data_IF_856214959750
#
_entry.id   IF_856214959750
#
_cell.length_a   1.000
_cell.length_b   1.000
_cell.length_c   1.000
_cell.angle_alpha   90.00
_cell.angle_beta   90.00
_cell.angle_gamma   90.00
#
_symmetry.space_group_name_H-M   'P 1'
#
loop_
_entity.id
_entity.type
_entity.pdbx_description
1 polymer ?
2 branched ?
3 branched ?
4 branched ?
5 non-polymer ?
#
# COMPACT_ATOMS: atom_id res chain seq x y z
N UNK A 1 17.25 -52.23 50.47
CA UNK A 1 17.31 -51.34 51.62
C UNK A 1 18.18 -51.91 52.74
N UNK A 2 19.51 -51.72 52.64
CA UNK A 2 20.28 -51.08 51.58
C UNK A 2 20.59 -52.11 50.49
N UNK A 3 21.26 -51.77 49.38
CA UNK A 3 21.76 -50.43 49.05
C UNK A 3 20.78 -49.61 48.21
N UNK A 4 21.28 -48.50 47.69
CA UNK A 4 20.52 -47.63 46.80
C UNK A 4 21.44 -47.02 45.75
N UNK A 5 20.86 -46.24 44.83
CA UNK A 5 21.64 -45.51 43.85
C UNK A 5 21.08 -44.10 43.71
N UNK A 6 21.96 -43.12 43.72
CA UNK A 6 21.54 -41.72 43.66
C UNK A 6 22.18 -40.94 42.51
N UNK A 7 21.39 -40.07 41.92
CA UNK A 7 21.87 -39.18 40.87
C UNK A 7 21.62 -37.74 41.29
N UNK A 8 22.61 -36.89 41.17
CA UNK A 8 22.45 -35.50 41.55
C UNK A 8 22.80 -34.53 40.42
N UNK A 9 21.99 -33.49 40.23
CA UNK A 9 20.66 -33.35 40.86
C UNK A 9 19.62 -34.20 40.13
N UNK A 10 18.59 -34.63 40.85
CA UNK A 10 17.53 -35.44 40.24
C UNK A 10 16.79 -34.69 39.14
N UNK A 11 16.52 -33.41 39.38
CA UNK A 11 15.88 -32.57 38.37
C UNK A 11 16.84 -31.46 37.92
N UNK A 12 16.83 -31.15 36.63
CA UNK A 12 17.71 -30.12 36.10
C UNK A 12 17.07 -29.29 35.00
N UNK A 13 17.40 -28.00 34.98
CA UNK A 13 16.88 -27.07 33.99
C UNK A 13 18.04 -26.29 33.40
N UNK A 14 18.17 -26.32 32.08
CA UNK A 14 19.32 -25.71 31.44
C UNK A 14 18.95 -25.01 30.13
N UNK A 15 19.83 -24.15 29.64
CA UNK A 15 19.64 -23.52 28.35
C UNK A 15 19.78 -24.56 27.25
N UNK A 16 18.99 -24.40 26.19
CA UNK A 16 19.12 -25.27 25.03
C UNK A 16 20.51 -25.11 24.41
N UNK A 17 21.17 -26.22 24.16
CA UNK A 17 22.55 -26.18 23.70
C UNK A 17 23.46 -25.75 24.85
N UNK A 18 22.97 -25.92 26.07
CA UNK A 18 23.72 -25.54 27.25
C UNK A 18 24.39 -26.75 27.89
N UNK A 19 24.94 -26.55 29.08
CA UNK A 19 25.72 -27.60 29.74
C UNK A 19 25.54 -27.61 31.25
N UNK A 20 25.86 -28.74 31.86
CA UNK A 20 25.87 -28.85 33.32
C UNK A 20 26.64 -30.06 33.84
N UNK A 21 26.73 -30.17 35.16
CA UNK A 21 27.43 -31.26 35.82
C UNK A 21 26.45 -32.23 36.47
N UNK A 22 26.81 -33.50 36.48
CA UNK A 22 26.01 -34.53 37.14
C UNK A 22 26.90 -35.44 37.98
N UNK A 23 26.54 -35.58 39.25
CA UNK A 23 27.28 -36.43 40.18
C UNK A 23 26.42 -37.61 40.60
N UNK A 24 26.78 -38.80 40.12
CA UNK A 24 26.01 -40.01 40.42
C UNK A 24 26.81 -40.92 41.33
N UNK A 25 26.23 -41.28 42.46
CA UNK A 25 26.92 -42.07 43.47
C UNK A 25 26.07 -43.22 44.00
N UNK A 26 26.71 -44.14 44.71
CA UNK A 26 26.01 -45.20 45.40
C UNK A 26 26.82 -45.61 46.63
N UNK A 27 26.17 -46.29 47.57
CA UNK A 27 26.83 -46.69 48.82
C UNK A 27 27.58 -48.01 48.71
N UNK A 28 27.56 -48.62 47.52
CA UNK A 28 28.22 -49.89 47.29
C UNK A 28 29.72 -49.79 47.52
N UNK A 29 30.24 -50.56 48.49
CA UNK A 29 31.65 -50.53 48.91
C UNK A 29 32.62 -50.89 47.80
N UNK A 30 32.32 -51.98 47.09
CA UNK A 30 33.14 -52.40 45.97
C UNK A 30 32.27 -52.55 44.73
N UNK A 31 32.02 -51.43 44.03
CA UNK A 31 31.20 -51.50 42.83
C UNK A 31 31.85 -52.39 41.79
N UNK A 32 31.11 -53.36 41.28
CA UNK A 32 31.64 -54.25 40.26
C UNK A 32 31.60 -53.54 38.92
N UNK A 33 30.69 -52.57 38.81
CA UNK A 33 30.61 -51.71 37.63
C UNK A 33 29.92 -50.39 37.96
N UNK A 34 30.08 -49.41 37.07
CA UNK A 34 29.39 -48.14 37.21
C UNK A 34 29.43 -47.37 35.90
N UNK A 35 28.44 -46.51 35.70
CA UNK A 35 28.33 -45.76 34.46
C UNK A 35 27.03 -44.99 34.31
N UNK A 36 26.84 -44.37 33.15
CA UNK A 36 25.66 -43.54 32.91
C UNK A 36 25.06 -43.77 31.52
N UNK A 37 23.74 -43.92 31.48
CA UNK A 37 23.01 -44.03 30.22
C UNK A 37 22.40 -42.69 29.83
N UNK A 38 22.89 -42.13 28.73
CA UNK A 38 22.37 -40.89 28.17
C UNK A 38 22.75 -40.79 26.69
N UNK A 39 22.01 -39.98 25.94
CA UNK A 39 22.29 -39.76 24.52
C UNK A 39 23.10 -38.49 24.25
N UNK A 40 23.36 -37.73 25.31
CA UNK A 40 23.97 -36.41 25.17
C UNK A 40 25.49 -36.44 25.05
N UNK A 41 26.04 -35.49 24.30
CA UNK A 41 27.48 -35.38 24.12
C UNK A 41 28.17 -34.87 25.38
N UNK A 42 29.32 -35.46 25.69
CA UNK A 42 30.08 -35.09 26.89
C UNK A 42 31.40 -34.43 26.52
N UNK A 43 31.72 -33.32 27.17
CA UNK A 43 33.00 -32.66 26.98
C UNK A 43 34.02 -33.18 27.99
N UNK A 44 33.86 -32.80 29.25
CA UNK A 44 34.73 -33.26 30.32
C UNK A 44 34.07 -34.32 31.19
N UNK A 45 34.86 -34.97 32.03
CA UNK A 45 34.35 -35.99 32.93
C UNK A 45 35.21 -36.16 34.18
N UNK A 46 34.61 -36.63 35.26
CA UNK A 46 35.36 -36.95 36.48
C UNK A 46 34.86 -38.23 37.12
N UNK A 47 35.54 -38.66 38.19
CA UNK A 47 35.19 -39.90 38.87
C UNK A 47 35.91 -40.04 40.22
N UNK A 48 35.74 -41.20 40.85
CA UNK A 48 36.33 -41.45 42.14
C UNK A 48 35.83 -42.75 42.77
N UNK A 49 35.93 -42.85 44.09
CA UNK A 49 35.47 -44.03 44.80
C UNK A 49 33.97 -43.93 45.07
N UNK A 50 33.21 -44.89 44.55
CA UNK A 50 31.76 -44.95 44.70
C UNK A 50 30.99 -43.83 43.99
N UNK A 51 31.70 -42.87 43.42
CA UNK A 51 31.05 -41.77 42.71
C UNK A 51 31.65 -41.49 41.33
N UNK A 52 30.79 -41.26 40.36
CA UNK A 52 31.20 -40.94 39.00
C UNK A 52 30.49 -39.66 38.56
N UNK A 53 31.22 -38.79 37.86
CA UNK A 53 30.68 -37.48 37.49
C UNK A 53 30.87 -37.16 36.02
N UNK A 54 29.91 -36.43 35.44
CA UNK A 54 29.96 -36.13 34.01
C UNK A 54 29.51 -34.70 33.71
N UNK A 55 30.21 -34.05 32.79
CA UNK A 55 29.76 -32.76 32.30
C UNK A 55 29.11 -32.94 30.94
N UNK A 56 27.79 -32.77 30.90
CA UNK A 56 27.07 -32.89 29.63
C UNK A 56 26.83 -31.53 29.01
N UNK A 57 27.21 -31.40 27.74
CA UNK A 57 27.17 -30.12 27.03
C UNK A 57 26.33 -30.20 25.76
N UNK A 58 25.94 -29.02 25.24
CA UNK A 58 25.14 -28.92 24.02
C UNK A 58 23.88 -29.77 24.12
N UNK A 59 22.97 -29.39 25.00
CA UNK A 59 21.74 -30.14 25.18
C UNK A 59 20.60 -29.43 24.47
N UNK A 60 20.17 -30.00 23.34
CA UNK A 60 19.07 -29.45 22.56
C UNK A 60 17.77 -30.18 22.87
N UNK A 61 17.87 -31.17 23.73
CA UNK A 61 16.73 -32.05 24.01
C UNK A 61 15.77 -31.42 25.02
N UNK A 62 14.49 -31.31 24.63
CA UNK A 62 13.43 -30.74 25.45
C UNK A 62 13.26 -31.53 26.75
N UNK A 63 13.20 -32.85 26.64
CA UNK A 63 13.15 -33.71 27.80
C UNK A 63 14.04 -34.93 27.62
N UNK A 64 14.93 -35.15 28.58
CA UNK A 64 15.77 -36.34 28.60
C UNK A 64 15.84 -36.90 30.02
N UNK A 65 15.76 -38.21 30.14
CA UNK A 65 15.77 -38.87 31.44
C UNK A 65 16.96 -39.80 31.54
N UNK A 66 18.14 -39.24 31.85
CA UNK A 66 19.37 -40.03 31.94
C UNK A 66 19.34 -40.93 33.15
N UNK A 67 20.05 -42.06 33.12
CA UNK A 67 20.03 -42.97 34.26
C UNK A 67 21.41 -43.51 34.62
N UNK A 68 21.82 -43.27 35.87
CA UNK A 68 23.12 -43.74 36.35
C UNK A 68 22.98 -45.13 36.97
N UNK A 69 23.87 -46.03 36.55
CA UNK A 69 23.79 -47.42 37.00
C UNK A 69 25.09 -47.88 37.66
N UNK A 70 24.94 -48.62 38.76
CA UNK A 70 26.06 -49.21 39.46
C UNK A 70 25.80 -50.69 39.69
N UNK A 71 26.69 -51.53 39.17
CA UNK A 71 26.59 -52.97 39.37
C UNK A 71 27.35 -53.41 40.62
N UNK A 72 26.60 -53.94 41.59
CA UNK A 72 27.18 -54.39 42.85
C UNK A 72 26.48 -55.69 43.27
N UNK A 73 27.27 -56.63 43.80
CA UNK A 73 26.77 -57.94 44.21
C UNK A 73 26.01 -58.66 43.11
N UNK A 74 26.54 -58.61 41.89
CA UNK A 74 25.90 -59.21 40.73
C UNK A 74 24.48 -58.68 40.50
N UNK A 75 24.26 -57.44 40.93
CA UNK A 75 22.93 -56.83 40.85
C UNK A 75 23.02 -55.40 40.34
N UNK A 76 21.97 -54.95 39.65
CA UNK A 76 21.96 -53.62 39.06
C UNK A 76 21.29 -52.60 39.99
N UNK A 77 21.94 -51.45 40.15
CA UNK A 77 21.40 -50.36 40.93
C UNK A 77 21.21 -49.13 40.05
N UNK A 78 19.96 -48.75 39.82
CA UNK A 78 19.67 -47.67 38.87
C UNK A 78 19.07 -46.43 39.53
N UNK A 79 19.48 -45.26 39.03
CA UNK A 79 18.92 -43.99 39.48
C UNK A 79 18.61 -43.10 38.28
N UNK A 80 17.34 -42.75 38.10
CA UNK A 80 16.92 -41.99 36.93
C UNK A 80 16.65 -40.52 37.26
N UNK A 81 17.25 -39.62 36.47
CA UNK A 81 17.04 -38.20 36.61
C UNK A 81 16.15 -37.60 35.52
N UNK A 82 16.00 -36.29 35.55
CA UNK A 82 15.22 -35.59 34.52
C UNK A 82 15.87 -34.27 34.10
N UNK A 83 16.04 -34.09 32.80
CA UNK A 83 16.69 -32.90 32.25
C UNK A 83 15.75 -32.14 31.32
N UNK A 84 15.56 -30.85 31.58
CA UNK A 84 14.70 -30.02 30.73
C UNK A 84 15.39 -28.75 30.25
N UNK A 85 15.26 -28.46 28.96
CA UNK A 85 15.91 -27.29 28.37
C UNK A 85 14.92 -26.16 28.09
N UNK A 86 15.04 -25.08 28.84
CA UNK A 86 14.18 -23.91 28.65
C UNK A 86 14.60 -23.08 27.44
N UNK A 87 13.69 -22.25 26.95
CA UNK A 87 13.95 -21.46 25.75
C UNK A 87 13.55 -19.98 25.88
N UNK A 88 14.53 -19.09 25.69
CA UNK A 88 14.24 -17.67 25.59
C UNK A 88 13.73 -17.36 24.18
N UNK A 89 12.83 -16.37 24.06
CA UNK A 89 12.26 -16.03 22.76
C UNK A 89 13.20 -15.20 21.89
N UNK A 90 14.31 -15.81 21.48
CA UNK A 90 15.25 -15.15 20.57
C UNK A 90 14.63 -14.94 19.20
N UNK A 91 13.59 -15.71 18.89
CA UNK A 91 12.88 -15.55 17.63
C UNK A 91 11.39 -15.34 17.87
N UNK A 92 10.91 -14.14 17.51
CA UNK A 92 9.49 -13.83 17.59
C UNK A 92 9.06 -13.18 16.28
N UNK A 93 8.14 -13.83 15.57
CA UNK A 93 7.75 -13.35 14.25
C UNK A 93 6.25 -13.14 14.09
N UNK A 94 5.87 -12.36 13.08
CA UNK A 94 4.47 -12.02 12.83
C UNK A 94 4.19 -11.97 11.33
N UNK A 95 3.00 -12.41 10.93
CA UNK A 95 2.65 -12.55 9.53
C UNK A 95 2.39 -11.22 8.82
N UNK A 96 2.80 -11.13 7.55
CA UNK A 96 2.61 -9.94 6.71
C UNK A 96 1.15 -9.48 6.68
N UNK A 97 0.95 -8.18 6.85
CA UNK A 97 -0.40 -7.62 6.79
C UNK A 97 -0.84 -7.53 5.32
N UNK A 98 -2.16 -7.51 5.09
CA UNK A 98 -2.65 -7.18 3.76
C UNK A 98 -2.08 -5.83 3.34
N UNK A 99 -1.48 -5.75 2.14
CA UNK A 99 -0.88 -4.50 1.64
C UNK A 99 -1.93 -3.41 1.67
N UNK A 100 -3.15 -3.79 1.32
CA UNK A 100 -4.32 -2.96 1.52
C UNK A 100 -5.49 -3.83 1.96
N UNK A 101 -6.11 -3.48 3.07
CA UNK A 101 -7.24 -4.24 3.58
C UNK A 101 -8.54 -3.44 3.53
N UNK A 102 -9.50 -3.89 2.72
CA UNK A 102 -10.78 -3.18 2.59
C UNK A 102 -11.46 -3.05 3.95
N UNK A 103 -11.91 -1.84 4.30
CA UNK A 103 -12.54 -1.62 5.58
C UNK A 103 -13.90 -2.32 5.63
N UNK A 104 -14.09 -3.17 6.64
CA UNK A 104 -15.29 -3.97 6.76
C UNK A 104 -15.04 -5.41 6.39
N UNK A 105 -13.89 -5.65 5.77
CA UNK A 105 -13.51 -7.01 5.38
C UNK A 105 -12.70 -7.71 6.47
N UNK A 106 -13.20 -8.85 6.94
CA UNK A 106 -12.50 -9.63 7.95
C UNK A 106 -11.16 -10.15 7.43
N UNK A 107 -10.11 -9.88 8.20
CA UNK A 107 -8.78 -10.38 7.87
C UNK A 107 -8.20 -11.03 9.12
N UNK A 108 -7.24 -11.94 8.96
CA UNK A 108 -6.78 -12.73 10.10
C UNK A 108 -5.35 -12.39 10.49
N UNK A 109 -5.03 -12.60 11.77
CA UNK A 109 -3.72 -12.29 12.30
C UNK A 109 -3.08 -13.49 12.98
N UNK A 110 -2.00 -14.01 12.42
CA UNK A 110 -1.34 -15.18 12.98
C UNK A 110 0.05 -14.83 13.50
N UNK A 111 0.36 -15.31 14.70
CA UNK A 111 1.67 -15.13 15.29
C UNK A 111 2.31 -16.49 15.52
N UNK A 112 3.38 -16.76 14.78
CA UNK A 112 4.10 -18.02 14.89
C UNK A 112 5.44 -17.80 15.58
N UNK A 113 5.65 -18.49 16.69
CA UNK A 113 6.89 -18.39 17.45
C UNK A 113 7.56 -19.75 17.52
N UNK A 114 8.32 -20.12 16.47
CA UNK A 114 8.94 -21.44 16.34
C UNK A 114 9.89 -21.80 17.47
N UNK A 115 9.73 -23.00 18.03
CA UNK A 115 10.61 -23.51 19.05
C UNK A 115 10.51 -22.83 20.41
N UNK A 116 9.28 -22.66 20.89
CA UNK A 116 9.06 -22.03 22.19
C UNK A 116 8.66 -23.06 23.25
N UNK A 117 9.30 -22.99 24.42
CA UNK A 117 9.01 -23.93 25.49
C UNK A 117 9.46 -23.50 26.87
N UNK A 118 8.92 -24.15 27.92
CA UNK A 118 7.85 -25.16 27.82
C UNK A 118 6.52 -24.51 27.49
N UNK A 119 5.72 -25.15 26.66
CA UNK A 119 4.47 -24.56 26.17
C UNK A 119 3.53 -24.16 27.30
N UNK A 120 3.54 -24.94 28.39
CA UNK A 120 2.65 -24.70 29.51
C UNK A 120 3.01 -23.44 30.30
N UNK A 121 4.22 -22.94 30.09
CA UNK A 121 4.68 -21.74 30.80
C UNK A 121 4.44 -20.48 30.00
N UNK A 122 3.82 -20.62 28.83
CA UNK A 122 3.73 -19.50 27.90
C UNK A 122 2.34 -18.85 27.84
N UNK A 123 2.34 -17.52 27.88
CA UNK A 123 1.13 -16.75 27.64
C UNK A 123 1.40 -15.79 26.48
N UNK A 124 0.64 -15.95 25.41
CA UNK A 124 0.83 -15.17 24.19
C UNK A 124 -0.24 -14.11 24.05
N UNK A 125 0.11 -12.97 23.45
CA UNK A 125 -0.85 -11.89 23.29
C UNK A 125 -0.81 -11.22 21.91
N UNK A 126 -1.95 -11.21 21.24
CA UNK A 126 -2.11 -10.44 20.02
C UNK A 126 -2.81 -9.13 20.36
N UNK A 127 -2.16 -8.01 20.06
CA UNK A 127 -2.67 -6.72 20.48
C UNK A 127 -2.53 -5.57 19.49
N UNK A 128 -3.55 -4.71 19.50
CA UNK A 128 -3.57 -3.46 18.75
C UNK A 128 -3.08 -2.35 19.66
N UNK A 129 -1.92 -1.79 19.35
CA UNK A 129 -1.35 -0.72 20.15
C UNK A 129 -1.17 -1.13 21.61
N UNK A 130 -1.77 -0.36 22.50
CA UNK A 130 -1.68 -0.64 23.93
C UNK A 130 -2.77 -1.61 24.42
N UNK A 131 -3.78 -1.85 23.59
CA UNK A 131 -4.91 -2.67 24.00
C UNK A 131 -4.78 -4.13 23.56
N UNK A 132 -4.86 -5.04 24.53
CA UNK A 132 -4.84 -6.47 24.23
C UNK A 132 -6.13 -6.89 23.54
N UNK A 133 -6.00 -7.47 22.36
CA UNK A 133 -7.16 -8.08 21.70
C UNK A 133 -7.37 -9.47 22.25
N UNK A 134 -6.40 -10.36 22.01
CA UNK A 134 -6.53 -11.73 22.49
C UNK A 134 -5.32 -12.23 23.27
N UNK A 135 -5.59 -12.83 24.43
CA UNK A 135 -4.53 -13.39 25.27
C UNK A 135 -4.77 -14.86 25.53
N UNK A 136 -3.73 -15.67 25.39
CA UNK A 136 -3.88 -17.11 25.57
C UNK A 136 -2.79 -17.69 26.47
N UNK A 137 -3.21 -18.23 27.60
CA UNK A 137 -2.33 -19.00 28.46
C UNK A 137 -2.33 -20.43 27.96
N UNK A 138 -1.16 -20.98 27.65
CA UNK A 138 -1.08 -22.35 27.15
C UNK A 138 -0.90 -23.36 28.28
N UNK A 139 -0.95 -22.89 29.52
CA UNK A 139 -0.76 -23.77 30.67
C UNK A 139 -1.69 -24.97 30.61
N UNK A 140 -1.12 -26.16 30.74
CA UNK A 140 -1.89 -27.37 30.61
C UNK A 140 -1.59 -28.13 29.34
N UNK A 141 -0.87 -27.49 28.42
CA UNK A 141 -0.30 -28.21 27.30
C UNK A 141 0.77 -29.12 27.89
N UNK A 142 0.98 -30.29 27.27
CA UNK A 142 1.88 -31.33 27.80
C UNK A 142 3.28 -30.81 28.10
N UNK A 143 3.96 -31.41 29.09
CA UNK A 143 5.29 -31.00 29.55
C UNK A 143 6.34 -31.04 28.45
N UNK A 144 6.13 -31.92 27.48
CA UNK A 144 7.08 -32.09 26.38
C UNK A 144 6.76 -31.17 25.20
N UNK A 145 5.62 -30.48 25.28
CA UNK A 145 5.15 -29.68 24.17
C UNK A 145 5.96 -28.39 23.98
N UNK A 146 6.36 -28.14 22.74
CA UNK A 146 7.11 -26.93 22.41
C UNK A 146 6.47 -26.20 21.23
N UNK A 147 6.63 -24.88 21.21
CA UNK A 147 6.11 -24.05 20.13
C UNK A 147 4.76 -23.44 20.46
N UNK A 148 4.52 -22.23 19.95
CA UNK A 148 3.27 -21.53 20.23
C UNK A 148 2.80 -20.71 19.02
N UNK A 149 1.50 -20.77 18.74
CA UNK A 149 0.91 -20.01 17.64
C UNK A 149 -0.41 -19.37 18.10
N UNK A 150 -0.62 -18.11 17.74
CA UNK A 150 -1.90 -17.47 18.06
C UNK A 150 -2.53 -16.75 16.86
N UNK A 151 -3.71 -17.21 16.46
CA UNK A 151 -4.44 -16.61 15.35
C UNK A 151 -5.73 -15.96 15.83
N UNK A 152 -5.97 -14.73 15.40
CA UNK A 152 -7.20 -14.01 15.71
C UNK A 152 -7.79 -13.35 14.47
N UNK A 153 -9.04 -13.68 14.17
CA UNK A 153 -9.75 -13.04 13.08
C UNK A 153 -10.23 -11.66 13.54
N UNK A 154 -10.14 -10.68 12.65
CA UNK A 154 -10.40 -9.28 13.00
C UNK A 154 -11.22 -8.56 11.93
N UNK A 155 -12.19 -7.78 12.37
CA UNK A 155 -12.94 -6.89 11.49
C UNK A 155 -12.16 -5.60 11.29
N UNK A 156 -12.12 -5.10 10.06
CA UNK A 156 -11.33 -3.92 9.74
C UNK A 156 -12.04 -2.62 10.09
N UNK A 157 -11.39 -1.80 10.92
CA UNK A 157 -11.94 -0.49 11.30
C UNK A 157 -11.20 0.65 10.63
N UNK A 158 -11.93 1.74 10.38
CA UNK A 158 -11.37 2.91 9.72
C UNK A 158 -10.42 3.66 10.64
N UNK A 159 -10.79 3.77 11.92
CA UNK A 159 -9.95 4.45 12.90
C UNK A 159 -8.75 3.61 13.29
N UNK A 160 -8.77 2.34 12.90
CA UNK A 160 -7.66 1.44 13.17
C UNK A 160 -6.66 1.41 12.03
N UNK A 161 -6.89 2.26 11.02
CA UNK A 161 -5.97 2.39 9.91
C UNK A 161 -4.78 3.27 10.30
N UNK A 162 -3.58 2.70 10.19
CA UNK A 162 -2.37 3.43 10.50
C UNK A 162 -1.79 3.10 11.86
N UNK A 163 -2.51 2.29 12.63
CA UNK A 163 -2.06 1.90 13.96
C UNK A 163 -0.90 0.89 13.88
N UNK A 164 -0.38 0.50 15.04
CA UNK A 164 0.74 -0.43 15.10
C UNK A 164 0.37 -1.69 15.88
N UNK A 165 0.40 -2.83 15.21
CA UNK A 165 -0.05 -4.08 15.81
C UNK A 165 1.13 -4.98 16.18
N UNK A 166 1.00 -5.74 17.27
CA UNK A 166 2.09 -6.63 17.65
C UNK A 166 1.68 -7.88 18.45
N UNK A 167 2.56 -8.87 18.44
CA UNK A 167 2.38 -10.11 19.16
C UNK A 167 3.46 -10.22 20.24
N UNK A 168 3.04 -10.12 21.50
CA UNK A 168 3.96 -10.18 22.63
C UNK A 168 3.86 -11.53 23.34
N UNK A 169 5.00 -12.21 23.45
CA UNK A 169 5.04 -13.50 24.11
C UNK A 169 5.66 -13.39 25.50
N UNK A 170 5.07 -14.07 26.47
CA UNK A 170 5.51 -14.01 27.86
C UNK A 170 5.76 -15.41 28.44
N UNK A 171 7.02 -15.71 28.77
CA UNK A 171 7.38 -16.98 29.37
C UNK A 171 7.58 -16.85 30.87
N UNK A 172 6.93 -17.70 31.65
CA UNK A 172 7.04 -17.60 33.11
C UNK A 172 7.99 -18.68 33.63
N UNK A 173 9.20 -18.27 33.96
CA UNK A 173 10.16 -19.11 34.69
C UNK A 173 10.23 -18.74 36.17
N UNK A 174 9.33 -17.84 36.58
CA UNK A 174 9.20 -17.45 37.98
C UNK A 174 9.10 -18.61 38.98
N UNK A 175 8.34 -19.68 38.65
CA UNK A 175 8.35 -20.81 39.59
C UNK A 175 9.73 -21.42 39.78
N UNK A 176 10.56 -21.36 38.75
CA UNK A 176 11.90 -21.94 38.80
C UNK A 176 12.94 -20.93 39.29
N UNK A 177 12.48 -19.74 39.65
CA UNK A 177 13.35 -18.70 40.17
C UNK A 177 14.05 -17.92 39.07
N UNK A 178 13.91 -18.41 37.84
CA UNK A 178 14.54 -17.76 36.69
C UNK A 178 13.74 -16.54 36.26
N UNK A 179 12.43 -16.58 36.46
CA UNK A 179 11.60 -15.40 36.27
C UNK A 179 10.98 -15.23 34.89
N UNK A 180 10.32 -14.11 34.69
CA UNK A 180 9.65 -13.81 33.43
C UNK A 180 10.62 -13.40 32.33
N UNK A 181 10.40 -13.93 31.14
CA UNK A 181 11.12 -13.48 29.95
C UNK A 181 10.12 -13.25 28.82
N UNK A 182 10.01 -12.00 28.39
CA UNK A 182 9.03 -11.65 27.36
C UNK A 182 9.67 -10.99 26.16
N UNK A 183 9.02 -11.09 25.01
CA UNK A 183 9.53 -10.44 23.80
C UNK A 183 8.41 -10.00 22.86
N UNK A 184 8.71 -9.02 22.01
CA UNK A 184 7.72 -8.47 21.10
C UNK A 184 8.13 -8.64 19.64
N UNK A 185 7.20 -9.14 18.83
CA UNK A 185 7.45 -9.29 17.40
C UNK A 185 7.51 -7.92 16.73
N UNK A 186 8.11 -7.87 15.55
CA UNK A 186 8.22 -6.62 14.81
C UNK A 186 6.85 -6.02 14.54
N UNK A 187 6.60 -4.81 15.08
CA UNK A 187 5.31 -4.14 14.92
C UNK A 187 4.98 -3.86 13.46
N UNK A 188 3.77 -4.22 13.05
CA UNK A 188 3.32 -4.00 11.68
C UNK A 188 2.22 -2.94 11.62
N UNK A 189 2.37 -2.01 10.68
CA UNK A 189 1.38 -0.96 10.48
C UNK A 189 0.41 -1.38 9.38
N UNK A 190 -0.89 -1.24 9.65
CA UNK A 190 -1.91 -1.68 8.71
C UNK A 190 -2.38 -0.60 7.74
N UNK A 191 -2.49 -0.98 6.48
CA UNK A 191 -3.06 -0.11 5.47
C UNK A 191 -4.45 -0.60 5.08
N UNK A 192 -5.44 0.27 5.22
CA UNK A 192 -6.81 -0.06 4.84
C UNK A 192 -7.29 0.90 3.76
N UNK A 193 -8.51 0.69 3.27
CA UNK A 193 -9.07 1.60 2.27
C UNK A 193 -10.58 1.41 2.09
N UNK A 194 -11.17 2.28 1.29
CA UNK A 194 -12.60 2.19 0.99
C UNK A 194 -12.90 2.83 -0.37
N UNK A 195 -13.97 2.38 -1.02
CA UNK A 195 -14.35 2.85 -2.34
C UNK A 195 -15.87 2.86 -2.43
N UNK A 196 -16.38 2.96 -3.66
CA UNK A 196 -17.81 3.16 -3.89
C UNK A 196 -18.10 3.13 -5.38
N UNK A 197 -19.34 2.76 -5.74
CA UNK A 197 -19.83 2.79 -7.12
C UNK A 197 -20.03 4.24 -7.58
N UNK A 198 -20.74 4.45 -8.69
CA UNK A 198 -20.92 5.78 -9.25
C UNK A 198 -19.59 6.39 -9.65
N UNK A 199 -19.07 5.91 -10.78
CA UNK A 199 -17.79 6.32 -11.33
C UNK A 199 -17.66 7.84 -11.38
N UNK A 200 -16.42 8.35 -11.30
CA UNK A 200 -16.15 9.77 -11.08
C UNK A 200 -16.95 10.71 -11.97
N UNK A 201 -17.41 11.81 -11.39
CA UNK A 201 -18.21 12.76 -12.13
C UNK A 201 -17.29 13.82 -12.73
N UNK A 202 -17.16 13.80 -14.05
CA UNK A 202 -16.24 14.67 -14.76
C UNK A 202 -17.01 15.68 -15.59
N UNK A 203 -16.69 16.96 -15.41
CA UNK A 203 -17.40 18.04 -16.10
C UNK A 203 -16.48 18.83 -17.02
N UNK A 204 -16.80 18.81 -18.31
CA UNK A 204 -16.04 19.55 -19.30
C UNK A 204 -16.95 20.07 -20.41
N UNK A 205 -16.63 21.25 -20.97
CA UNK A 205 -17.30 21.67 -22.20
C UNK A 205 -16.85 20.76 -23.33
N UNK A 206 -17.72 20.48 -24.29
CA UNK A 206 -17.39 19.53 -25.34
C UNK A 206 -16.75 20.19 -26.57
N UNK A 207 -16.46 21.48 -26.49
CA UNK A 207 -15.88 22.20 -27.62
C UNK A 207 -14.54 22.85 -27.26
N UNK A 208 -13.53 22.63 -28.09
CA UNK A 208 -12.17 23.11 -27.81
C UNK A 208 -11.48 23.76 -29.00
N UNK A 209 -10.73 24.83 -28.75
CA UNK A 209 -9.92 25.47 -29.78
C UNK A 209 -8.49 25.65 -29.30
N UNK A 210 -7.53 25.52 -30.22
CA UNK A 210 -6.11 25.70 -29.90
C UNK A 210 -5.80 27.18 -29.69
N UNK A 211 -4.91 27.45 -28.74
CA UNK A 211 -4.56 28.83 -28.40
C UNK A 211 -5.51 29.39 -27.37
N UNK A 212 -6.54 28.63 -27.02
CA UNK A 212 -7.48 29.03 -25.98
C UNK A 212 -7.36 28.11 -24.77
N UNK A 213 -7.48 28.69 -23.58
CA UNK A 213 -7.40 27.91 -22.34
C UNK A 213 -8.73 27.91 -21.60
N UNK A 214 -9.31 26.72 -21.42
CA UNK A 214 -10.56 26.58 -20.69
C UNK A 214 -10.43 25.58 -19.54
N UNK A 215 -11.08 25.89 -18.40
CA UNK A 215 -11.00 25.05 -17.19
C UNK A 215 -11.87 23.80 -17.28
N UNK A 216 -11.42 22.74 -16.60
CA UNK A 216 -12.16 21.47 -16.53
C UNK A 216 -11.93 20.85 -15.16
N UNK A 217 -12.97 20.25 -14.58
CA UNK A 217 -12.87 19.66 -13.24
C UNK A 217 -13.35 18.21 -13.18
N UNK A 218 -12.75 17.43 -12.28
CA UNK A 218 -13.18 16.06 -12.03
C UNK A 218 -13.14 15.76 -10.53
N UNK A 219 -14.24 15.22 -9.99
CA UNK A 219 -14.33 14.96 -8.56
C UNK A 219 -15.02 13.65 -8.20
N UNK A 220 -15.06 13.37 -6.90
CA UNK A 220 -15.82 12.27 -6.30
C UNK A 220 -15.61 12.32 -4.79
N UNK A 221 -16.48 11.66 -4.03
CA UNK A 221 -16.38 11.66 -2.57
C UNK A 221 -16.52 10.25 -1.99
N UNK A 222 -16.42 10.15 -0.67
CA UNK A 222 -16.45 8.86 0.01
C UNK A 222 -15.21 8.05 -0.26
N UNK A 223 -14.05 8.66 -0.07
CA UNK A 223 -12.77 8.02 -0.37
C UNK A 223 -11.80 8.17 0.80
N UNK A 224 -11.41 7.06 1.40
CA UNK A 224 -10.46 7.07 2.51
C UNK A 224 -9.43 5.94 2.38
N UNK A 225 -8.16 6.24 2.71
CA UNK A 225 -7.64 7.56 3.07
C UNK A 225 -7.58 8.48 1.85
N UNK A 226 -8.05 9.71 2.01
CA UNK A 226 -8.09 10.67 0.93
C UNK A 226 -6.68 11.05 0.51
N UNK A 227 -5.85 11.36 1.52
CA UNK A 227 -4.49 11.83 1.30
C UNK A 227 -3.62 10.80 0.58
N UNK A 228 -3.85 9.53 0.87
CA UNK A 228 -2.99 8.45 0.37
C UNK A 228 -3.38 7.97 -1.03
N UNK A 229 -4.43 8.56 -1.60
CA UNK A 229 -4.88 8.18 -2.94
C UNK A 229 -4.39 9.15 -4.01
N UNK A 230 -3.96 8.62 -5.15
CA UNK A 230 -3.43 9.44 -6.24
C UNK A 230 -4.32 9.40 -7.48
N UNK A 231 -4.41 10.53 -8.18
CA UNK A 231 -5.36 10.69 -9.30
C UNK A 231 -4.68 11.21 -10.57
N UNK A 232 -5.19 10.78 -11.72
CA UNK A 232 -4.66 11.16 -13.03
C UNK A 232 -5.73 11.78 -13.92
N UNK A 233 -5.41 12.89 -14.56
CA UNK A 233 -6.30 13.53 -15.52
C UNK A 233 -5.52 14.06 -16.73
N UNK A 234 -5.95 13.71 -17.93
CA UNK A 234 -5.22 14.08 -19.13
C UNK A 234 -6.08 14.22 -20.38
N UNK A 235 -5.59 15.01 -21.32
CA UNK A 235 -6.19 15.10 -22.65
C UNK A 235 -5.31 14.30 -23.62
N UNK A 236 -5.83 13.16 -24.07
CA UNK A 236 -5.05 12.27 -24.91
C UNK A 236 -3.77 11.85 -24.24
N UNK A 237 -2.65 12.01 -24.95
CA UNK A 237 -1.34 11.71 -24.40
C UNK A 237 -0.85 12.86 -23.51
N UNK A 238 -1.50 14.01 -23.64
CA UNK A 238 -1.07 15.21 -22.92
C UNK A 238 -1.67 15.29 -21.52
N UNK A 239 -0.80 15.32 -20.50
CA UNK A 239 -1.24 15.36 -19.11
C UNK A 239 -1.54 16.78 -18.62
N UNK A 240 -2.68 16.92 -17.94
CA UNK A 240 -3.15 18.22 -17.47
C UNK A 240 -2.51 18.67 -16.15
N UNK A 241 -2.16 17.70 -15.30
CA UNK A 241 -1.62 17.95 -13.96
C UNK A 241 -2.51 18.91 -13.16
N UNK A 242 -3.72 18.48 -12.79
CA UNK A 242 -4.71 19.38 -12.19
C UNK A 242 -4.44 19.75 -10.74
N UNK A 243 -4.99 20.88 -10.29
CA UNK A 243 -4.85 21.32 -8.91
C UNK A 243 -5.76 20.46 -8.04
N UNK A 244 -5.19 19.76 -7.08
CA UNK A 244 -5.94 18.76 -6.32
C UNK A 244 -6.27 19.21 -4.89
N UNK A 245 -7.57 19.39 -4.63
CA UNK A 245 -8.05 19.74 -3.30
C UNK A 245 -8.52 18.48 -2.58
N UNK A 246 -8.25 18.38 -1.28
CA UNK A 246 -8.70 17.24 -0.51
C UNK A 246 -9.37 17.71 0.78
N UNK A 247 -10.67 17.46 0.91
CA UNK A 247 -11.39 17.79 2.14
C UNK A 247 -12.16 16.58 2.64
N UNK A 248 -11.76 16.04 3.79
CA UNK A 248 -12.37 14.85 4.32
C UNK A 248 -12.20 13.69 3.37
N UNK A 249 -13.30 13.06 2.98
CA UNK A 249 -13.26 11.94 2.05
C UNK A 249 -13.49 12.36 0.59
N UNK A 250 -13.59 13.67 0.36
CA UNK A 250 -13.86 14.21 -0.97
C UNK A 250 -12.63 14.90 -1.56
N UNK A 251 -12.52 14.88 -2.88
CA UNK A 251 -11.40 15.52 -3.57
C UNK A 251 -11.86 16.41 -4.72
N UNK A 252 -11.04 17.40 -5.08
CA UNK A 252 -11.35 18.27 -6.20
C UNK A 252 -10.10 18.47 -7.06
N UNK A 253 -10.20 18.13 -8.34
CA UNK A 253 -9.09 18.36 -9.27
C UNK A 253 -9.49 19.36 -10.36
N UNK A 254 -8.89 20.54 -10.31
CA UNK A 254 -9.17 21.58 -11.30
C UNK A 254 -7.91 21.94 -12.08
N UNK A 255 -8.04 22.08 -13.39
CA UNK A 255 -6.93 22.55 -14.21
C UNK A 255 -7.45 23.39 -15.37
N UNK A 256 -6.53 23.95 -16.14
CA UNK A 256 -6.88 24.66 -17.36
C UNK A 256 -6.00 24.12 -18.46
N UNK A 257 -6.61 23.43 -19.43
CA UNK A 257 -5.84 22.82 -20.49
C UNK A 257 -5.69 23.76 -21.69
N UNK A 258 -4.92 23.32 -22.67
CA UNK A 258 -4.73 24.05 -23.92
C UNK A 258 -4.72 23.01 -25.02
N UNK A 259 -5.45 23.26 -26.10
CA UNK A 259 -5.56 22.26 -27.16
C UNK A 259 -4.20 21.97 -27.82
N UNK A 260 -4.05 20.73 -28.28
CA UNK A 260 -2.75 20.16 -28.64
C UNK A 260 -2.37 20.27 -30.12
N UNK A 261 -3.18 20.99 -30.90
CA UNK A 261 -2.90 21.24 -32.32
C UNK A 261 -3.17 20.05 -33.25
N UNK A 262 -3.58 18.91 -32.69
CA UNK A 262 -3.84 17.71 -33.49
C UNK A 262 -5.28 17.17 -33.41
N UNK A 263 -5.97 17.22 -34.54
CA UNK A 263 -7.28 16.57 -34.73
C UNK A 263 -8.27 16.73 -33.56
N UNK A 264 -8.73 15.60 -33.04
CA UNK A 264 -9.61 15.48 -31.89
C UNK A 264 -10.91 16.29 -32.13
N UNK A 265 -11.70 16.71 -31.13
CA UNK A 265 -11.75 16.21 -29.76
C UNK A 265 -12.36 14.83 -29.70
N UNK A 266 -12.36 14.17 -30.86
CA UNK A 266 -12.60 12.74 -30.96
C UNK A 266 -11.56 12.00 -30.12
N UNK A 267 -10.64 12.77 -29.54
CA UNK A 267 -9.81 12.34 -28.42
C UNK A 267 -10.74 12.15 -27.23
N UNK A 268 -10.18 11.84 -26.07
CA UNK A 268 -11.02 11.64 -24.89
C UNK A 268 -10.43 12.29 -23.64
N UNK A 269 -11.26 12.42 -22.61
CA UNK A 269 -10.80 12.94 -21.32
C UNK A 269 -10.90 11.86 -20.25
N UNK A 270 -9.74 11.42 -19.77
CA UNK A 270 -9.67 10.29 -18.85
C UNK A 270 -9.41 10.71 -17.41
N UNK A 271 -10.36 10.38 -16.53
CA UNK A 271 -10.22 10.66 -15.12
C UNK A 271 -10.25 9.34 -14.33
N UNK A 272 -9.12 8.98 -13.75
CA UNK A 272 -9.04 7.74 -12.97
C UNK A 272 -8.20 7.91 -11.69
N UNK A 273 -8.51 7.08 -10.70
CA UNK A 273 -7.81 7.12 -9.41
C UNK A 273 -7.40 5.70 -9.03
N UNK A 274 -6.23 5.57 -8.43
CA UNK A 274 -5.78 4.28 -7.91
C UNK A 274 -5.56 4.33 -6.40
N UNK A 275 -6.36 3.58 -5.66
CA UNK A 275 -6.17 3.44 -4.22
C UNK A 275 -6.27 1.96 -3.85
N UNK A 276 -5.29 1.48 -3.08
CA UNK A 276 -5.17 0.05 -2.85
C UNK A 276 -4.82 -0.60 -4.17
N UNK A 277 -5.49 -1.70 -4.48
CA UNK A 277 -5.31 -2.36 -5.77
C UNK A 277 -6.48 -2.11 -6.71
N UNK A 278 -7.27 -1.08 -6.41
CA UNK A 278 -8.49 -0.81 -7.17
C UNK A 278 -8.48 0.54 -7.91
N UNK A 279 -9.22 0.63 -9.00
CA UNK A 279 -9.33 1.86 -9.77
C UNK A 279 -10.69 2.08 -10.43
N UNK A 280 -11.14 3.33 -10.42
CA UNK A 280 -12.38 3.71 -11.08
C UNK A 280 -12.10 4.76 -12.14
N UNK A 281 -12.41 4.44 -13.39
CA UNK A 281 -12.08 5.31 -14.50
C UNK A 281 -13.32 5.71 -15.31
N UNK A 282 -13.50 7.01 -15.50
CA UNK A 282 -14.54 7.53 -16.37
C UNK A 282 -13.93 8.30 -17.53
N UNK A 283 -14.55 8.22 -18.70
CA UNK A 283 -14.03 8.89 -19.89
C UNK A 283 -15.06 9.84 -20.47
N UNK A 284 -14.58 10.87 -21.16
CA UNK A 284 -15.46 11.84 -21.81
C UNK A 284 -15.03 12.17 -23.23
N UNK A 285 -15.92 11.89 -24.18
CA UNK A 285 -15.72 12.36 -25.55
C UNK A 285 -15.90 13.87 -25.58
N UNK A 286 -15.20 14.55 -26.49
CA UNK A 286 -15.16 16.01 -26.49
C UNK A 286 -14.95 16.51 -27.93
N UNK A 287 -14.78 17.82 -28.16
CA UNK A 287 -14.33 18.28 -29.48
C UNK A 287 -13.31 19.44 -29.49
N UNK A 288 -12.14 19.15 -30.03
CA UNK A 288 -11.13 20.15 -30.37
C UNK A 288 -11.32 20.48 -31.84
N UNK A 289 -11.45 21.75 -32.16
CA UNK A 289 -11.57 22.17 -33.54
C UNK A 289 -10.47 23.16 -33.87
N UNK A 290 -10.20 23.33 -35.16
CA UNK A 290 -9.32 24.39 -35.62
C UNK A 290 -10.12 25.37 -36.45
N UNK A 291 -10.20 26.61 -35.97
CA UNK A 291 -10.98 27.63 -36.66
C UNK A 291 -10.11 28.84 -36.96
N UNK A 292 -9.53 28.86 -38.18
CA UNK A 292 -8.60 29.92 -38.58
C UNK A 292 -9.22 31.31 -38.47
N UNK A 293 -8.53 32.24 -37.81
CA UNK A 293 -9.02 33.59 -37.67
C UNK A 293 -9.12 34.27 -39.03
N UNK A 294 -10.33 34.78 -39.37
CA UNK A 294 -10.58 35.41 -40.67
C UNK A 294 -9.76 36.67 -40.86
N UNK A 295 -9.15 36.81 -42.03
CA UNK A 295 -8.31 37.96 -42.33
C UNK A 295 -9.09 39.02 -43.09
N UNK A 296 -8.92 40.28 -42.69
CA UNK A 296 -9.61 41.39 -43.32
C UNK A 296 -8.61 42.38 -43.91
N UNK A 297 -8.60 42.50 -45.23
CA UNK A 297 -7.61 43.34 -45.90
C UNK A 297 -8.20 44.32 -46.91
N UNK A 298 -7.50 45.42 -47.13
CA UNK A 298 -7.92 46.49 -48.03
C UNK A 298 -6.72 47.10 -48.76
N UNK A 299 -6.88 47.34 -50.06
CA UNK A 299 -5.83 47.98 -50.85
C UNK A 299 -6.40 49.08 -51.76
N UNK A 300 -5.94 50.32 -51.56
CA UNK A 300 -4.97 50.66 -50.54
C UNK A 300 -5.69 50.84 -49.20
N UNK A 301 -5.06 50.41 -48.09
CA UNK A 301 -5.68 50.53 -46.77
C UNK A 301 -6.08 51.96 -46.42
N UNK A 302 -5.38 52.93 -46.97
CA UNK A 302 -5.75 54.34 -46.83
C UNK A 302 -5.69 55.00 -48.21
N UNK A 303 -6.82 55.49 -48.68
CA UNK A 303 -6.90 56.06 -50.03
C UNK A 303 -7.48 57.46 -50.05
N UNK A 304 -7.26 58.15 -51.16
CA UNK A 304 -7.89 59.43 -51.43
C UNK A 304 -9.36 59.22 -51.81
N UNK A 305 -10.17 60.25 -51.66
CA UNK A 305 -11.60 60.14 -51.91
C UNK A 305 -11.93 59.94 -53.39
N UNK A 306 -12.76 58.95 -53.67
CA UNK A 306 -13.16 58.65 -55.03
C UNK A 306 -12.40 57.50 -55.63
N UNK A 307 -11.24 57.20 -55.05
CA UNK A 307 -10.41 56.11 -55.53
C UNK A 307 -11.07 54.75 -55.28
N UNK A 308 -11.05 53.88 -56.28
CA UNK A 308 -11.61 52.54 -56.14
C UNK A 308 -10.83 51.73 -55.11
N UNK A 309 -11.54 51.01 -54.26
CA UNK A 309 -10.92 50.15 -53.26
C UNK A 309 -11.51 48.74 -53.28
N UNK A 310 -10.74 47.77 -52.77
CA UNK A 310 -11.18 46.38 -52.71
C UNK A 310 -11.05 45.83 -51.29
N UNK A 311 -11.92 44.91 -50.92
CA UNK A 311 -11.88 44.29 -49.60
C UNK A 311 -12.30 42.82 -49.68
N UNK A 312 -11.62 41.97 -48.91
CA UNK A 312 -11.88 40.52 -48.94
C UNK A 312 -11.73 39.86 -47.57
N UNK A 313 -12.35 38.70 -47.42
CA UNK A 313 -12.23 37.91 -46.20
C UNK A 313 -12.39 36.43 -46.53
N UNK A 314 -11.63 35.57 -45.86
CA UNK A 314 -11.65 34.15 -46.19
C UNK A 314 -11.55 33.23 -44.97
N UNK A 315 -12.35 32.17 -44.96
CA UNK A 315 -12.37 31.22 -43.85
C UNK A 315 -11.51 29.97 -44.10
N UNK A 316 -10.82 29.92 -45.23
CA UNK A 316 -10.04 28.75 -45.58
C UNK A 316 -10.85 27.76 -46.39
N UNK A 317 -11.90 28.28 -47.01
CA UNK A 317 -12.75 27.53 -47.94
C UNK A 317 -13.62 26.45 -47.29
N UNK A 318 -13.32 26.11 -46.04
CA UNK A 318 -14.05 25.05 -45.36
C UNK A 318 -15.22 25.58 -44.53
N UNK A 319 -15.32 26.90 -44.43
CA UNK A 319 -16.40 27.53 -43.68
C UNK A 319 -17.08 28.63 -44.50
N UNK A 320 -18.34 28.89 -44.20
CA UNK A 320 -19.11 29.91 -44.91
C UNK A 320 -18.83 31.30 -44.34
N UNK A 321 -18.82 32.32 -45.20
CA UNK A 321 -18.48 33.68 -44.79
C UNK A 321 -19.56 34.70 -45.15
N UNK A 322 -19.79 35.65 -44.24
CA UNK A 322 -20.68 36.78 -44.51
C UNK A 322 -19.89 38.08 -44.47
N UNK A 323 -19.84 38.78 -45.60
CA UNK A 323 -19.07 40.02 -45.71
C UNK A 323 -20.00 41.23 -45.76
N UNK A 324 -20.02 42.00 -44.67
CA UNK A 324 -20.92 43.13 -44.51
C UNK A 324 -22.37 42.80 -44.90
N UNK A 325 -22.86 41.68 -44.36
CA UNK A 325 -24.21 41.23 -44.66
C UNK A 325 -24.32 40.40 -45.93
N UNK A 326 -23.31 40.50 -46.78
CA UNK A 326 -23.30 39.75 -48.04
C UNK A 326 -22.67 38.37 -47.87
N UNK A 327 -23.47 37.31 -48.11
CA UNK A 327 -22.99 35.93 -48.02
C UNK A 327 -21.91 35.64 -49.05
N UNK A 328 -21.10 34.61 -48.80
CA UNK A 328 -20.07 34.23 -49.76
C UNK A 328 -20.70 33.71 -51.04
N UNK A 329 -20.27 34.25 -52.18
CA UNK A 329 -20.72 33.75 -53.47
C UNK A 329 -19.53 33.52 -54.40
N UNK A 330 -19.28 32.26 -54.74
CA UNK A 330 -20.03 31.13 -54.19
C UNK A 330 -19.37 30.65 -52.89
N UNK A 331 -20.15 30.01 -51.99
CA UNK A 331 -19.74 29.68 -50.61
C UNK A 331 -18.36 29.05 -50.43
N UNK A 332 -17.95 28.18 -51.34
CA UNK A 332 -16.70 27.44 -51.19
C UNK A 332 -15.45 28.29 -51.16
N UNK A 333 -15.56 29.56 -51.54
CA UNK A 333 -14.41 30.45 -51.56
C UNK A 333 -14.82 31.89 -51.20
N UNK A 334 -13.86 32.72 -50.73
CA UNK A 334 -14.13 34.07 -50.24
C UNK A 334 -14.96 34.96 -51.16
N UNK A 335 -15.79 35.82 -50.55
CA UNK A 335 -16.54 36.81 -51.30
C UNK A 335 -15.76 38.13 -51.33
N UNK A 336 -16.29 39.13 -52.03
CA UNK A 336 -15.58 40.38 -52.23
C UNK A 336 -16.51 41.59 -52.17
N UNK A 337 -15.93 42.76 -51.96
CA UNK A 337 -16.67 44.02 -52.10
C UNK A 337 -15.76 45.11 -52.66
N UNK A 338 -16.29 45.87 -53.62
CA UNK A 338 -15.56 46.97 -54.24
C UNK A 338 -16.49 48.16 -54.39
N UNK A 339 -15.92 49.35 -54.44
CA UNK A 339 -16.70 50.58 -54.61
C UNK A 339 -15.81 51.77 -54.94
N UNK A 340 -16.44 52.93 -55.14
CA UNK A 340 -15.74 54.20 -55.19
C UNK A 340 -15.83 54.82 -53.82
N UNK A 341 -14.71 55.37 -53.33
CA UNK A 341 -14.67 55.91 -51.98
C UNK A 341 -15.67 57.04 -51.76
N UNK A 342 -16.38 56.99 -50.64
CA UNK A 342 -17.37 58.00 -50.32
C UNK A 342 -16.96 58.78 -49.08
N UNK A 343 -17.29 60.08 -49.08
CA UNK A 343 -16.92 60.96 -47.99
C UNK A 343 -17.57 60.50 -46.69
N UNK A 344 -18.75 59.88 -46.79
CA UNK A 344 -19.45 59.36 -45.63
C UNK A 344 -18.91 58.00 -45.20
N UNK A 345 -18.10 57.38 -46.06
CA UNK A 345 -17.52 56.08 -45.75
C UNK A 345 -16.21 56.19 -44.96
N UNK A 346 -15.83 57.43 -44.63
CA UNK A 346 -14.65 57.64 -43.80
C UNK A 346 -14.96 57.20 -42.37
N UNK A 347 -13.99 56.57 -41.72
CA UNK A 347 -14.15 56.01 -40.39
C UNK A 347 -15.25 54.96 -40.32
N UNK A 348 -15.54 54.35 -41.46
CA UNK A 348 -16.52 53.27 -41.51
C UNK A 348 -15.83 51.92 -41.40
N UNK A 349 -16.31 51.09 -40.47
CA UNK A 349 -15.71 49.78 -40.25
C UNK A 349 -16.64 48.69 -40.77
N UNK A 350 -16.05 47.59 -41.22
CA UNK A 350 -16.82 46.51 -41.83
C UNK A 350 -16.71 45.21 -41.05
N UNK A 351 -17.81 44.45 -41.02
CA UNK A 351 -17.85 43.19 -40.30
C UNK A 351 -17.62 42.01 -41.24
N UNK A 352 -16.92 41.00 -40.75
CA UNK A 352 -16.76 39.75 -41.49
C UNK A 352 -17.18 38.59 -40.61
N UNK A 353 -18.27 37.93 -40.98
CA UNK A 353 -18.80 36.82 -40.20
C UNK A 353 -18.39 35.46 -40.78
N UNK A 354 -17.58 34.73 -40.02
CA UNK A 354 -17.18 33.37 -40.40
C UNK A 354 -17.97 32.34 -39.60
N UNK A 355 -18.59 31.40 -40.30
CA UNK A 355 -19.38 30.36 -39.63
C UNK A 355 -18.92 28.96 -39.97
N UNK A 356 -18.51 28.21 -38.94
CA UNK A 356 -18.14 26.80 -39.11
C UNK A 356 -18.95 25.94 -38.15
N UNK A 357 -19.57 24.89 -38.68
CA UNK A 357 -20.37 23.99 -37.88
C UNK A 357 -19.72 22.61 -37.70
N UNK A 358 -19.56 22.22 -36.43
CA UNK A 358 -19.07 20.88 -36.09
C UNK A 358 -19.96 20.29 -34.99
N UNK A 359 -20.48 19.10 -35.24
CA UNK A 359 -21.44 18.45 -34.34
C UNK A 359 -22.69 19.31 -34.17
N UNK A 360 -23.02 20.11 -35.17
CA UNK A 360 -24.19 20.96 -35.13
C UNK A 360 -23.92 22.29 -34.44
N UNK A 361 -22.81 22.35 -33.72
CA UNK A 361 -22.44 23.57 -33.00
C UNK A 361 -22.01 24.66 -33.98
N UNK A 362 -22.68 25.80 -33.90
CA UNK A 362 -22.38 26.92 -34.79
C UNK A 362 -21.34 27.84 -34.19
N UNK A 363 -20.24 28.05 -34.91
CA UNK A 363 -19.13 28.84 -34.39
C UNK A 363 -18.88 30.08 -35.24
N UNK A 364 -18.75 31.22 -34.59
CA UNK A 364 -18.62 32.50 -35.29
C UNK A 364 -17.43 33.33 -34.82
N UNK A 365 -16.87 34.12 -35.74
CA UNK A 365 -15.80 35.04 -35.42
C UNK A 365 -16.07 36.44 -36.00
N UNK A 366 -16.21 37.42 -35.11
CA UNK A 366 -16.38 38.80 -35.55
C UNK A 366 -15.05 39.52 -35.61
N UNK A 367 -14.68 39.96 -36.81
CA UNK A 367 -13.43 40.70 -37.00
C UNK A 367 -13.64 41.90 -37.91
N UNK A 368 -13.21 43.07 -37.45
CA UNK A 368 -13.49 44.32 -38.15
C UNK A 368 -12.24 45.18 -38.37
N UNK A 369 -12.28 45.98 -39.43
CA UNK A 369 -11.20 46.91 -39.73
C UNK A 369 -11.76 48.27 -40.16
N UNK A 370 -11.37 49.32 -39.45
CA UNK A 370 -11.83 50.67 -39.77
C UNK A 370 -11.08 51.20 -40.99
N UNK A 371 -11.69 52.17 -41.69
CA UNK A 371 -11.08 52.76 -42.87
C UNK A 371 -10.72 54.23 -42.67
N UNK A 372 -9.52 54.60 -43.08
CA UNK A 372 -9.07 55.99 -42.99
C UNK A 372 -8.68 56.52 -44.37
#
# INVERSE_FOLDING_TARGET
EPFWADLQPRVAFVERGGSLWLNCSTNCPRPERGGLETSLRRNGTQRGLRWLARQLVDIREPETQPVCFFRCARRTLQARGLIRTFQRPDRVELMPLPPWQPVGENFTLSCRVPGAGPRASLTLTLLRGAQELIRRSFAGEPPRARGAVLTATVLARREDHGANFSCRAELDLRPHGLGLFENSSAPRELRTFSLSPDAPRLAAPRLLEVGSERPVSCTLDGLFPASEARVYLALGDQNLSPDVTLEGDAFVATATATASAEQEGARQLVCNVTLGGENRETRENVTIYSFPAPLLTLSEPSVSEGQMVTVTCAAGAQALVTLEGVPAAVPGQPAQLQLNATENDDRRSFFCDATLDVDGETLIKNRSAELRVLYAPR
#
